data_IF_527123399520
#
_entry.id   IF_527123399520
#
_cell.length_a   1.000
_cell.length_b   1.000
_cell.length_c   1.000
_cell.angle_alpha   90.00
_cell.angle_beta   90.00
_cell.angle_gamma   90.00
#
_symmetry.space_group_name_H-M   'P 1'
#
loop_
_entity.id
_entity.type
_entity.pdbx_description
1 polymer ?
#
# COMPACT_ATOMS: atom_id res chain seq x y z
N UNK A 1 -0.14 10.73 -43.01
CA UNK A 1 0.77 11.67 -42.11
C UNK A 1 0.33 11.79 -40.76
N UNK A 2 1.09 10.72 -40.37
CA UNK A 2 1.16 10.47 -38.67
C UNK A 2 1.68 11.81 -37.93
N UNK A 3 0.99 12.06 -36.79
CA UNK A 3 1.06 12.93 -36.02
C UNK A 3 1.32 12.17 -34.62
N UNK A 4 2.84 12.68 -34.37
CA UNK A 4 3.46 12.26 -32.99
C UNK A 4 3.47 13.50 -31.85
N UNK A 5 2.23 12.62 -30.81
CA UNK A 5 1.94 13.27 -29.92
C UNK A 5 3.57 13.48 -28.74
N UNK A 6 3.86 14.34 -29.03
CA UNK A 6 5.30 14.59 -28.13
C UNK A 6 4.52 14.64 -26.68
N UNK A 7 5.32 13.50 -25.49
CA UNK A 7 5.30 13.98 -23.83
C UNK A 7 5.34 15.29 -23.50
N UNK A 8 4.51 15.79 -22.94
CA UNK A 8 4.84 17.27 -22.76
C UNK A 8 5.12 17.03 -20.83
N UNK A 9 5.12 15.97 -20.22
CA UNK A 9 5.82 15.91 -18.88
C UNK A 9 6.84 17.40 -18.17
N UNK A 10 6.63 17.65 -17.39
CA UNK A 10 7.52 18.76 -17.23
C UNK A 10 8.52 18.47 -16.77
N UNK A 11 9.66 18.79 -17.27
CA UNK A 11 10.91 18.22 -16.53
C UNK A 11 11.45 18.73 -15.01
N UNK A 12 11.61 18.01 -13.98
CA UNK A 12 11.73 18.10 -12.80
C UNK A 12 12.71 19.69 -12.69
N UNK A 13 11.28 20.43 -12.09
CA UNK A 13 11.88 20.92 -11.35
C UNK A 13 12.04 20.95 -9.69
N UNK A 14 14.01 21.68 -9.74
CA UNK A 14 14.13 20.64 -8.00
C UNK A 14 13.55 21.67 -6.74
N UNK A 15 12.59 20.57 -6.20
CA UNK A 15 11.92 21.08 -5.04
C UNK A 15 13.13 21.22 -3.86
N UNK A 16 12.92 22.39 -3.62
CA UNK A 16 14.12 22.46 -2.04
C UNK A 16 13.35 21.74 -0.91
N UNK A 17 14.60 20.92 -0.89
CA UNK A 17 14.19 19.57 0.33
C UNK A 17 14.11 20.66 1.69
N UNK A 18 12.55 21.46 1.89
CA UNK A 18 12.90 22.02 3.34
C UNK A 18 12.38 20.18 3.95
N UNK A 19 13.03 20.06 5.47
CA UNK A 19 13.30 18.77 6.14
C UNK A 19 11.96 19.09 6.56
N UNK A 20 10.80 18.80 6.11
CA UNK A 20 9.41 18.20 6.42
C UNK A 20 9.55 15.97 6.48
N UNK A 21 9.08 16.36 7.49
CA UNK A 21 9.04 14.61 7.43
C UNK A 21 7.92 14.17 6.39
N UNK A 22 8.56 13.15 5.57
CA UNK A 22 7.89 12.58 4.07
C UNK A 22 6.26 12.72 4.32
N UNK A 23 5.80 13.07 3.96
CA UNK A 23 4.35 13.74 4.28
C UNK A 23 3.92 12.00 3.56
N UNK A 24 3.83 11.25 4.37
CA UNK A 24 3.41 9.75 3.78
C UNK A 24 1.99 10.17 3.70
N UNK A 25 1.41 9.91 2.77
CA UNK A 25 0.29 9.69 1.92
C UNK A 25 -0.41 8.14 2.92
N UNK A 26 -0.74 8.34 3.66
CA UNK A 26 -2.00 6.72 4.18
C UNK A 26 -2.67 7.15 3.29
N UNK A 27 -2.98 6.03 2.48
CA UNK A 27 -3.83 5.21 1.58
C UNK A 27 -4.53 4.42 2.04
N UNK A 28 -5.95 5.66 2.68
CA UNK A 28 -7.03 4.57 3.30
C UNK A 28 -7.89 3.74 2.37
N UNK A 29 -7.43 3.31 0.85
CA UNK A 29 -8.13 2.68 0.27
C UNK A 29 -7.35 2.38 -1.18
N UNK A 30 -7.44 1.43 -1.45
CA UNK A 30 -6.91 0.86 -3.26
C UNK A 30 -7.02 1.93 -4.20
N UNK A 31 -6.36 2.67 -4.67
CA UNK A 31 -7.08 3.65 -5.83
C UNK A 31 -7.45 2.72 -7.09
N UNK A 32 -8.05 3.70 -7.16
CA UNK A 32 -9.26 3.92 -8.31
C UNK A 32 -8.98 2.79 -9.54
N UNK A 33 -7.88 3.10 -10.16
CA UNK A 33 -7.05 3.32 -11.20
C UNK A 33 -6.40 1.61 -11.20
N UNK A 34 -6.02 1.68 -9.93
CA UNK A 34 -5.91 -0.26 -9.21
C UNK A 34 -7.02 -1.12 -10.07
N UNK A 35 -7.86 -0.36 -8.93
CA UNK A 35 -9.31 -1.78 -8.52
C UNK A 35 -9.64 -1.65 -10.30
N UNK A 36 -9.62 -0.71 -10.69
CA UNK A 36 -10.61 -0.60 -12.27
C UNK A 36 -9.23 -1.90 -13.21
N UNK A 37 -8.15 -1.16 -12.81
CA UNK A 37 -6.87 -2.31 -13.73
C UNK A 37 -7.41 -3.84 -13.36
N UNK A 38 -7.25 -4.30 -11.86
CA UNK A 38 -7.88 -5.22 -11.45
C UNK A 38 -8.91 -5.96 -12.01
N UNK A 39 -10.30 -5.25 -11.92
CA UNK A 39 -11.18 -5.49 -12.19
C UNK A 39 -11.80 -6.07 -13.87
N UNK A 40 -10.64 -5.11 -14.85
CA UNK A 40 -10.56 -5.66 -16.00
C UNK A 40 -9.62 -7.18 -16.45
N UNK A 41 -8.35 -7.28 -15.52
CA UNK A 41 -7.96 -8.60 -15.78
C UNK A 41 -8.80 -9.53 -15.81
N UNK A 42 -8.74 -10.57 -17.17
CA UNK A 42 -9.78 -11.89 -17.21
C UNK A 42 -8.84 -12.92 -16.23
N UNK A 43 -9.97 -13.83 -15.55
CA UNK A 43 -9.99 -14.58 -14.66
C UNK A 43 -8.53 -15.55 -14.48
N UNK A 44 -8.29 -15.90 -15.46
CA UNK A 44 -7.20 -16.83 -15.55
C UNK A 44 -6.04 -16.14 -15.37
N UNK A 45 -6.09 -14.73 -15.82
CA UNK A 45 -4.34 -13.66 -15.46
C UNK A 45 -4.41 -13.16 -14.16
N UNK A 46 -5.78 -13.15 -13.18
CA UNK A 46 -5.80 -12.77 -11.81
C UNK A 46 -5.25 -14.19 -10.92
N UNK A 47 -5.89 -15.70 -11.30
CA UNK A 47 -5.19 -16.78 -10.77
C UNK A 47 -3.88 -16.95 -10.84
N UNK A 48 -3.21 -16.36 -12.29
CA UNK A 48 -1.55 -16.45 -12.14
C UNK A 48 -0.94 -15.72 -11.50
N UNK A 49 -1.60 -13.83 -11.17
CA UNK A 49 -1.47 -13.29 -10.30
C UNK A 49 -1.50 -13.39 -8.86
N UNK A 50 -2.49 -14.07 -8.04
CA UNK A 50 -2.65 -14.70 -7.30
C UNK A 50 -1.35 -15.85 -6.67
N UNK A 51 -1.07 -16.90 -7.54
CA UNK A 51 0.11 -17.72 -7.86
C UNK A 51 0.88 -16.78 -7.22
N UNK A 52 1.38 -16.07 -7.35
CA UNK A 52 2.60 -15.35 -7.31
C UNK A 52 3.21 -14.83 -6.39
N UNK A 53 1.38 -13.60 -5.61
CA UNK A 53 1.63 -12.74 -4.71
C UNK A 53 0.64 -13.21 -3.52
N UNK A 54 -0.21 -14.46 -4.26
CA UNK A 54 -0.89 -14.73 -2.49
C UNK A 54 -1.93 -13.79 -2.23
N UNK A 55 -2.41 -13.66 -1.06
CA UNK A 55 -2.43 -12.87 0.01
C UNK A 55 -2.58 -11.90 -0.22
N UNK A 56 -1.24 -10.92 -0.67
CA UNK A 56 -0.95 -10.02 -0.88
C UNK A 56 -1.97 -9.05 -1.97
N UNK A 57 -2.53 -9.90 -2.99
CA UNK A 57 -3.68 -9.00 -3.66
C UNK A 57 -5.07 -8.99 -3.10
N UNK A 58 -5.12 -9.05 -2.02
CA UNK A 58 -6.47 -8.53 -0.93
C UNK A 58 -6.07 -7.36 -0.36
N UNK A 59 -4.73 -6.82 -0.65
CA UNK A 59 -4.47 -5.04 -0.51
C UNK A 59 -5.47 -4.51 -1.09
N UNK A 60 -5.95 -5.07 -2.44
CA UNK A 60 -6.75 -4.74 -3.36
C UNK A 60 -8.22 -4.44 -2.46
N UNK A 61 -8.54 -5.17 -1.68
CA UNK A 61 -10.04 -5.15 -1.08
C UNK A 61 -9.96 -4.97 0.33
N UNK A 62 -8.19 -4.56 1.27
CA UNK A 62 -8.07 -3.85 2.24
C UNK A 62 -8.66 -2.72 2.15
N UNK A 63 -9.55 -2.10 3.40
CA UNK A 63 -9.79 -0.82 3.86
C UNK A 63 -9.38 -0.52 5.60
N UNK A 64 -7.84 -0.19 5.21
CA UNK A 64 -7.21 -0.12 6.48
C UNK A 64 -7.96 1.07 7.60
N UNK A 65 -8.46 0.93 8.46
CA UNK A 65 -8.86 1.73 9.80
C UNK A 65 -7.57 2.76 10.18
N UNK A 66 -7.72 3.57 9.44
CA UNK A 66 -6.98 5.07 9.31
C UNK A 66 -6.47 5.11 10.96
N UNK A 67 -7.54 5.32 12.47
CA UNK A 67 -6.99 5.50 12.85
C UNK A 67 -6.44 4.49 14.22
N UNK A 68 -6.66 3.41 13.38
CA UNK A 68 -5.05 2.34 13.84
C UNK A 68 -4.00 2.08 13.21
N UNK A 69 -3.85 2.98 11.71
CA UNK A 69 -2.38 3.44 11.35
C UNK A 69 -2.04 3.94 12.00
N UNK A 70 -2.96 5.44 12.53
CA UNK A 70 -2.36 6.35 12.77
C UNK A 70 -1.62 6.35 14.83
N UNK A 71 -2.33 5.28 15.52
CA UNK A 71 -1.89 4.72 16.30
C UNK A 71 -0.50 3.91 16.44
N UNK A 72 -0.59 3.05 14.80
CA UNK A 72 0.85 2.20 15.07
C UNK A 72 1.72 3.21 14.23
N UNK A 73 1.80 4.21 13.52
CA UNK A 73 2.83 5.05 13.38
C UNK A 73 3.95 5.71 14.29
N UNK A 74 3.20 5.64 16.13
CA UNK A 74 3.88 6.20 16.74
C UNK A 74 4.83 5.31 17.43
N UNK A 75 4.35 4.09 17.01
CA UNK A 75 5.74 3.08 17.84
C UNK A 75 6.49 2.71 16.32
N UNK A 76 6.16 3.05 15.07
CA UNK A 76 7.33 3.00 14.14
C UNK A 76 8.68 3.10 14.07
N UNK A 77 9.70 2.11 14.14
CA UNK A 77 10.93 2.19 14.52
C UNK A 77 11.48 2.03 12.89
N UNK A 78 11.75 3.18 12.32
CA UNK A 78 11.71 3.48 10.65
C UNK A 78 13.49 2.59 10.51
N UNK A 79 14.44 2.60 11.66
CA UNK A 79 15.86 1.92 10.86
C UNK A 79 15.55 0.01 11.28
N UNK A 80 14.75 -0.10 11.89
CA UNK A 80 14.17 -1.53 12.19
C UNK A 80 13.62 -2.33 11.20
N UNK A 81 12.41 -1.41 11.06
CA UNK A 81 11.46 -1.32 10.11
C UNK A 81 10.20 -2.39 10.85
N UNK A 82 10.04 -2.20 12.08
CA UNK A 82 9.24 -2.66 13.19
C UNK A 82 8.61 -1.65 13.69
N UNK A 83 7.54 -1.97 14.98
CA UNK A 83 6.68 -1.22 15.51
C UNK A 83 7.04 -1.74 16.93
N UNK A 84 7.68 -0.86 17.70
CA UNK A 84 7.80 -1.19 19.42
C UNK A 84 7.38 -0.35 20.23
N UNK A 85 6.95 -1.70 20.54
CA UNK A 85 5.74 -1.57 21.99
C UNK A 85 6.72 -1.32 23.50
N UNK A 86 7.43 -0.55 23.53
CA UNK A 86 8.73 -0.06 24.66
C UNK A 86 9.89 -1.67 24.28
N UNK A 87 9.68 -2.76 25.21
CA UNK A 87 10.87 -3.85 24.88
C UNK A 87 10.64 -4.66 23.84
N UNK A 88 9.18 -4.90 23.52
CA UNK A 88 8.46 -5.22 22.43
C UNK A 88 8.14 -4.94 20.95
N UNK A 89 8.62 -5.89 20.11
CA UNK A 89 8.66 -5.75 18.90
C UNK A 89 7.32 -6.55 17.64
N UNK A 90 6.62 -5.67 17.37
CA UNK A 90 6.28 -6.40 16.24
C UNK A 90 6.99 -6.02 14.98
N UNK A 91 6.71 -7.13 13.96
CA UNK A 91 6.84 -7.07 12.50
C UNK A 91 5.67 -7.73 12.14
N UNK A 92 4.60 -7.14 12.30
CA UNK A 92 3.20 -7.73 11.88
C UNK A 92 3.25 -7.96 10.42
N UNK A 93 2.88 -9.43 9.83
CA UNK A 93 2.41 -9.93 8.34
C UNK A 93 1.23 -9.50 8.29
N UNK A 94 1.06 -9.34 6.87
CA UNK A 94 -0.11 -8.74 5.94
C UNK A 94 -1.36 -9.51 6.75
N UNK A 95 -1.13 -11.22 6.99
CA UNK A 95 -1.97 -12.12 7.58
C UNK A 95 -2.25 -11.36 8.94
N UNK A 96 -1.02 -11.09 9.63
CA UNK A 96 -1.69 -10.92 11.45
C UNK A 96 -2.53 -9.20 11.41
N UNK A 97 -1.99 -8.54 10.48
CA UNK A 97 -2.63 -7.51 10.07
C UNK A 97 -3.80 -7.41 10.01
N UNK A 98 -4.43 -8.53 8.73
CA UNK A 98 -5.71 -8.93 8.15
C UNK A 98 -6.56 -9.45 9.47
N UNK A 99 -6.26 -10.45 10.24
CA UNK A 99 -6.67 -10.49 11.71
C UNK A 99 -7.28 -9.49 12.66
N UNK A 100 -6.09 -8.78 13.13
CA UNK A 100 -6.57 -7.09 13.75
C UNK A 100 -7.96 -6.44 13.22
N UNK A 101 -7.93 -6.25 12.07
CA UNK A 101 -8.71 -5.93 11.35
C UNK A 101 -10.49 -6.69 10.83
N UNK A 102 -10.36 -7.79 11.66
CA UNK A 102 -11.15 -8.68 10.63
C UNK A 102 -11.15 -9.21 9.76
N UNK A 103 -10.37 -9.05 8.78
CA UNK A 103 -10.81 -9.62 7.69
C UNK A 103 -10.10 -10.62 7.42
N UNK A 104 -9.37 -11.40 8.34
CA UNK A 104 -8.47 -12.91 8.77
C UNK A 104 -9.09 -13.82 9.64
N UNK A 105 -10.57 -13.63 9.31
CA UNK A 105 -11.45 -14.68 9.56
C UNK A 105 -11.81 -16.03 8.88
N UNK A 106 -11.81 -16.00 8.19
CA UNK A 106 -11.94 -16.51 7.03
C UNK A 106 -10.34 -17.28 6.34
N UNK A 107 -9.51 -17.21 6.66
CA UNK A 107 -7.94 -17.59 5.83
C UNK A 107 -7.74 -19.04 6.88
#
# INVERSE_FOLDING_TARGET
>A
MSSMICDKRPRDEAIEMVNDPPKFMITDKTSPLLMAWWNNIHQFRRTEIFKHLGFLTDIMRFSPDRGLIEALIAFWDSTNNVFRFSNFELTPTLEELGGFIGLGKDL
#
